data_IF_581569474406
#
_entry.id   IF_581569474406
#
_cell.length_a   1.000
_cell.length_b   1.000
_cell.length_c   1.000
_cell.angle_alpha   90.00
_cell.angle_beta   90.00
_cell.angle_gamma   90.00
#
_symmetry.space_group_name_H-M   'P 1'
#
loop_
_entity.id
_entity.type
_entity.pdbx_description
1 polymer ?
#
# COMPACT_ATOMS: atom_id res chain seq x y z
N UNK A 1 30.72 -17.85 -31.25
CA UNK A 1 30.55 -18.14 -30.23
C UNK A 1 29.35 -17.23 -29.95
N UNK A 2 28.24 -18.08 -29.64
CA UNK A 2 26.77 -17.87 -29.34
C UNK A 2 27.00 -16.86 -27.45
N UNK A 3 26.88 -16.15 -27.88
CA UNK A 3 26.70 -15.12 -26.13
C UNK A 3 25.57 -15.67 -25.21
N UNK A 4 26.19 -16.28 -24.49
CA UNK A 4 25.31 -17.11 -23.34
C UNK A 4 24.17 -15.95 -22.68
N UNK A 5 24.69 -14.72 -22.84
CA UNK A 5 24.08 -13.33 -21.97
C UNK A 5 22.93 -12.82 -22.86
N UNK A 6 22.29 -13.47 -23.81
CA UNK A 6 21.17 -12.88 -24.74
C UNK A 6 19.85 -14.16 -24.38
N UNK A 7 20.90 -15.59 -23.99
CA UNK A 7 19.47 -16.72 -24.04
C UNK A 7 19.38 -16.76 -22.85
N UNK A 8 19.20 -15.65 -22.21
CA UNK A 8 18.88 -15.63 -20.03
C UNK A 8 18.70 -14.39 -20.24
N UNK A 9 17.21 -13.57 -20.90
CA UNK A 9 16.71 -12.71 -20.43
C UNK A 9 16.49 -12.39 -19.05
N UNK A 10 16.61 -13.68 -17.52
CA UNK A 10 16.53 -13.55 -16.64
C UNK A 10 17.60 -12.62 -15.93
N UNK A 11 18.45 -12.45 -16.53
CA UNK A 11 19.71 -12.12 -15.95
C UNK A 11 20.10 -10.19 -16.06
N UNK A 12 18.85 -9.85 -16.67
CA UNK A 12 18.56 -8.42 -16.31
C UNK A 12 18.36 -8.44 -14.80
N UNK A 13 18.99 -7.18 -13.87
CA UNK A 13 18.79 -6.99 -12.52
C UNK A 13 17.58 -5.94 -13.06
N UNK A 14 16.47 -6.50 -12.06
CA UNK A 14 15.21 -5.91 -11.76
C UNK A 14 15.54 -4.61 -11.75
N UNK A 15 14.92 -3.52 -12.27
CA UNK A 15 15.20 -2.45 -11.94
C UNK A 15 14.22 -1.54 -10.61
N UNK A 16 13.55 -2.88 -10.17
CA UNK A 16 12.68 -2.80 -8.60
C UNK A 16 13.83 -2.34 -7.24
N UNK A 17 14.34 -0.82 -7.19
CA UNK A 17 15.06 -0.36 -6.11
C UNK A 17 14.67 -0.51 -5.38
N UNK A 18 15.18 0.09 -4.02
CA UNK A 18 14.78 0.66 -2.33
C UNK A 18 13.39 1.23 -2.70
N UNK A 19 13.59 2.67 -3.91
CA UNK A 19 12.53 3.25 -3.84
C UNK A 19 10.82 2.88 -3.99
N UNK A 20 11.09 1.89 -5.14
CA UNK A 20 9.48 0.68 -4.56
C UNK A 20 9.50 -0.28 -3.53
N UNK A 21 10.50 -1.13 -3.20
CA UNK A 21 10.10 -1.27 -1.66
C UNK A 21 9.59 -0.22 -0.75
N UNK A 22 9.91 1.00 -0.86
CA UNK A 22 9.58 2.41 0.43
C UNK A 22 8.36 2.96 -0.47
N UNK A 23 8.52 3.07 -1.02
CA UNK A 23 6.60 3.28 -1.74
C UNK A 23 5.98 2.43 -0.95
N UNK A 24 6.05 0.90 -1.52
CA UNK A 24 4.88 -0.04 -1.28
C UNK A 24 4.64 -0.18 0.65
N UNK A 25 6.01 -0.15 1.13
CA UNK A 25 5.79 0.36 2.52
C UNK A 25 4.65 1.27 3.36
N UNK A 26 5.03 2.63 2.84
CA UNK A 26 4.32 4.07 2.79
C UNK A 26 3.09 3.74 2.43
N UNK A 27 2.16 3.46 1.37
CA UNK A 27 1.05 3.00 0.47
C UNK A 27 0.54 1.77 1.93
N UNK A 28 1.38 1.04 2.26
CA UNK A 28 0.66 -0.06 2.78
C UNK A 28 0.40 0.30 4.37
N UNK A 29 1.03 1.12 4.54
CA UNK A 29 1.18 1.84 5.90
C UNK A 29 -0.30 3.06 6.22
N UNK A 30 0.00 3.64 5.09
CA UNK A 30 -1.32 4.98 4.74
C UNK A 30 -2.37 4.05 4.16
N UNK A 31 -2.78 3.12 3.52
CA UNK A 31 -3.58 2.58 3.39
C UNK A 31 -4.69 1.87 4.40
N UNK A 32 -3.71 0.57 5.08
CA UNK A 32 -4.28 -0.08 6.35
C UNK A 32 -4.02 1.13 7.61
N UNK A 33 -3.65 2.10 7.60
CA UNK A 33 -3.66 2.73 8.66
C UNK A 33 -5.33 3.95 8.70
N UNK A 34 -5.72 4.37 7.51
CA UNK A 34 -6.75 4.67 7.51
C UNK A 34 -8.01 3.42 7.74
N UNK A 35 -7.68 2.44 7.28
CA UNK A 35 -8.57 1.40 7.70
C UNK A 35 -8.73 1.29 9.61
N UNK A 36 -7.76 1.53 10.02
CA UNK A 36 -7.78 1.47 11.36
C UNK A 36 -8.16 2.76 11.76
N UNK A 37 -8.20 3.90 11.52
CA UNK A 37 -8.63 5.16 11.53
C UNK A 37 -10.22 5.35 11.56
N UNK A 38 -10.80 4.48 11.31
CA UNK A 38 -12.29 3.98 11.22
C UNK A 38 -12.61 4.57 12.13
N UNK A 39 -12.09 3.32 12.51
CA UNK A 39 -12.54 3.43 14.54
C UNK A 39 -11.31 3.87 15.54
N UNK A 40 -10.57 4.35 15.16
CA UNK A 40 -9.46 5.18 16.15
C UNK A 40 -9.92 6.97 16.41
N UNK A 41 -10.11 7.16 14.81
CA UNK A 41 -10.13 8.42 14.84
C UNK A 41 -9.64 9.79 15.08
N UNK A 42 -8.49 9.50 15.39
CA UNK A 42 -7.23 10.31 15.86
C UNK A 42 -6.62 11.28 14.94
N UNK A 43 -6.84 12.60 14.42
CA UNK A 43 -6.63 13.82 13.42
C UNK A 43 -5.08 14.01 13.40
N UNK A 44 -4.03 13.20 14.26
CA UNK A 44 -2.50 13.45 14.44
C UNK A 44 -2.38 12.30 13.49
N UNK A 45 -3.14 11.38 13.78
CA UNK A 45 -3.02 10.08 12.73
C UNK A 45 -3.11 10.07 11.39
N UNK A 46 -4.46 11.01 10.95
CA UNK A 46 -4.67 11.30 9.81
C UNK A 46 -3.36 12.28 8.60
N UNK A 47 -2.93 13.03 9.67
CA UNK A 47 -1.90 13.99 9.24
C UNK A 47 -0.29 12.88 8.82
N UNK A 48 -0.32 12.29 10.07
CA UNK A 48 1.33 11.25 9.44
C UNK A 48 0.36 9.90 8.39
N UNK A 49 -0.61 9.69 8.20
CA UNK A 49 -0.96 8.75 7.17
C UNK A 49 -0.71 9.49 5.67
N UNK A 50 -1.53 10.53 6.07
CA UNK A 50 -1.39 11.52 4.45
C UNK A 50 -0.13 12.09 4.19
N UNK A 51 0.79 12.02 5.21
CA UNK A 51 2.38 12.02 4.49
C UNK A 51 2.79 11.16 4.17
N UNK A 52 2.53 9.59 5.03
CA UNK A 52 2.70 8.83 4.55
C UNK A 52 2.47 8.32 2.81
N UNK A 53 1.46 8.73 2.77
CA UNK A 53 0.67 8.91 1.44
C UNK A 53 1.06 9.57 0.32
N UNK A 54 1.41 10.77 0.40
CA UNK A 54 2.56 11.73 -0.42
C UNK A 54 3.71 11.09 -0.75
N UNK A 55 3.84 10.94 0.56
CA UNK A 55 5.61 10.18 0.61
C UNK A 55 5.52 9.08 -0.29
N UNK A 56 4.53 7.84 -0.55
CA UNK A 56 4.87 6.73 -1.42
C UNK A 56 4.42 7.05 -2.33
N UNK A 57 3.30 8.28 -3.17
CA UNK A 57 3.23 8.52 -4.58
C UNK A 57 4.04 9.43 -5.04
N UNK A 58 5.26 10.30 -4.01
CA UNK A 58 6.48 10.85 -5.04
C UNK A 58 7.41 10.18 -4.84
N UNK A 59 7.30 8.71 -4.34
CA UNK A 59 8.54 7.73 -4.52
C UNK A 59 8.19 7.03 -5.81
N UNK A 60 6.93 6.75 -5.56
CA UNK A 60 6.59 5.94 -7.00
C UNK A 60 6.61 6.51 -8.36
N UNK A 61 6.15 7.78 -8.22
CA UNK A 61 6.07 9.09 -9.27
C UNK A 61 7.93 9.58 -9.71
N UNK A 62 8.74 9.46 -8.79
CA UNK A 62 10.47 9.60 -9.17
C UNK A 62 10.94 8.67 -10.20
N UNK A 63 10.08 7.17 -10.12
CA UNK A 63 10.67 6.11 -10.95
C UNK A 63 9.78 6.10 -11.85
N UNK A 64 9.06 6.97 -12.24
CA UNK A 64 8.41 6.62 -13.71
C UNK A 64 9.70 7.63 -14.56
N UNK A 65 10.11 6.91 -15.48
CA UNK A 65 10.86 7.79 -16.93
C UNK A 65 10.52 9.19 -16.73
N UNK A 66 9.22 9.74 -16.99
CA UNK A 66 8.62 10.50 -17.24
C UNK A 66 7.67 11.35 -17.08
N UNK A 67 8.03 11.93 -15.56
CA UNK A 67 7.42 12.84 -14.99
C UNK A 67 6.42 13.80 -15.28
N UNK A 68 7.08 14.59 -16.29
CA UNK A 68 5.96 15.64 -16.67
C UNK A 68 4.89 15.14 -17.74
N UNK A 69 4.90 14.05 -17.93
CA UNK A 69 3.77 13.38 -18.92
C UNK A 69 2.74 12.85 -17.85
N UNK A 70 2.84 12.64 -16.74
CA UNK A 70 1.52 12.04 -15.83
C UNK A 70 0.63 12.83 -15.59
N UNK A 71 1.04 14.48 -15.54
CA UNK A 71 -0.29 15.41 -15.22
C UNK A 71 -1.32 15.18 -16.72
N UNK A 72 -0.45 15.23 -17.87
CA UNK A 72 -1.30 15.06 -18.91
C UNK A 72 -1.66 13.85 -19.49
N UNK A 73 -1.22 12.61 -18.83
CA UNK A 73 -2.56 11.41 -18.70
C UNK A 73 -3.38 11.43 -17.86
N UNK A 74 -3.09 11.36 -16.91
CA UNK A 74 -4.54 11.71 -15.86
C UNK A 74 -5.50 13.00 -16.41
N UNK A 75 -5.31 14.01 -17.18
CA UNK A 75 -6.09 14.89 -17.55
C UNK A 75 -6.64 14.34 -19.06
N UNK A 76 -6.16 13.61 -19.91
CA UNK A 76 -6.33 12.98 -21.32
C UNK A 76 -7.55 11.86 -20.89
N UNK A 77 -7.01 11.06 -19.42
CA UNK A 77 -7.79 9.91 -19.24
C UNK A 77 -9.21 10.79 -18.65
N UNK A 78 -9.30 12.05 -18.21
CA UNK A 78 -10.79 12.27 -17.64
C UNK A 78 -11.18 12.89 -18.59
N UNK A 79 -10.98 13.74 -19.44
CA UNK A 79 -11.17 14.31 -20.59
C UNK A 79 -12.07 13.32 -21.64
N UNK A 80 -11.50 12.33 -21.52
CA UNK A 80 -11.98 11.37 -22.78
C UNK A 80 -12.09 10.22 -22.43
N UNK A 81 -12.89 9.95 -20.74
CA UNK A 81 -13.43 9.04 -20.34
C UNK A 81 -12.68 7.80 -21.01
N UNK A 82 -11.77 7.74 -20.97
CA UNK A 82 -10.89 6.38 -21.59
C UNK A 82 -9.76 5.53 -20.96
N UNK A 83 -10.37 5.48 -19.61
CA UNK A 83 -9.77 4.49 -18.62
C UNK A 83 -9.50 3.25 -18.78
N UNK A 84 -8.39 2.61 -19.29
CA UNK A 84 -7.82 1.60 -19.41
C UNK A 84 -8.20 0.49 -18.57
N UNK A 85 -9.22 0.12 -17.54
CA UNK A 85 -9.07 -0.71 -16.48
C UNK A 85 -8.54 -2.18 -16.45
N UNK A 86 -7.96 -3.02 -17.67
CA UNK A 86 -7.52 -3.62 -18.02
C UNK A 86 -6.08 -3.48 -17.64
N UNK A 87 -5.62 -2.09 -17.31
CA UNK A 87 -4.12 -1.98 -17.13
C UNK A 87 -3.94 -1.68 -15.58
N UNK A 88 -2.88 -2.81 -14.83
CA UNK A 88 -2.78 -2.14 -13.68
C UNK A 88 -2.43 -1.08 -13.11
N UNK A 89 -1.28 -0.48 -13.91
CA UNK A 89 -0.68 0.65 -14.14
C UNK A 89 -1.68 2.11 -14.06
N UNK A 90 -2.79 2.16 -14.78
CA UNK A 90 -3.84 2.82 -14.61
C UNK A 90 -4.85 2.45 -13.37
N UNK A 91 -5.13 1.28 -12.95
CA UNK A 91 -5.51 0.97 -11.68
C UNK A 91 -5.02 1.39 -10.45
N UNK A 92 -3.78 1.50 -10.26
CA UNK A 92 -2.92 2.03 -9.86
C UNK A 92 -2.69 3.85 -9.37
N UNK A 93 -2.80 4.42 -10.40
CA UNK A 93 -3.15 6.08 -10.86
C UNK A 93 -4.18 6.55 -10.05
N UNK A 94 -5.28 5.91 -10.63
CA UNK A 94 -6.48 6.50 -10.24
C UNK A 94 -6.62 5.86 -8.42
N UNK A 95 -6.24 4.63 -7.99
CA UNK A 95 -5.91 4.62 -6.59
C UNK A 95 -5.32 5.55 -5.76
N UNK A 96 -4.08 5.85 -5.98
CA UNK A 96 -3.23 6.01 -5.06
C UNK A 96 -3.61 8.11 -5.16
N UNK A 97 -3.76 8.34 -6.59
CA UNK A 97 -4.15 9.87 -6.64
C UNK A 97 -5.28 10.38 -5.70
N UNK A 98 -6.56 8.68 -5.87
CA UNK A 98 -7.58 9.46 -4.87
C UNK A 98 -7.17 9.57 -3.83
N UNK A 99 -6.71 8.35 -3.22
CA UNK A 99 -5.77 8.20 -1.56
C UNK A 99 -5.19 9.87 -0.70
N UNK A 100 -3.81 9.62 -2.26
CA UNK A 100 -2.92 10.77 -1.30
C UNK A 100 -3.74 12.34 -1.66
N UNK A 101 -4.57 12.26 -2.63
CA UNK A 101 -4.70 13.89 -2.40
C UNK A 101 -6.55 14.00 -2.12
N UNK A 102 -6.97 12.81 -1.92
CA UNK A 102 -8.26 12.56 -0.69
C UNK A 102 -7.81 12.62 0.72
N UNK A 103 -6.44 12.24 1.14
CA UNK A 103 -5.77 11.91 2.47
C UNK A 103 -5.38 13.73 2.62
N UNK A 104 -4.72 14.44 1.93
CA UNK A 104 -4.88 15.70 1.96
C UNK A 104 -5.67 17.05 2.07
N UNK A 105 -6.80 16.54 1.57
CA UNK A 105 -8.29 17.39 1.48
C UNK A 105 -8.67 17.00 3.18
N UNK A 106 -8.79 15.17 3.45
CA UNK A 106 -8.96 15.16 4.86
C UNK A 106 -8.16 15.94 6.02
N UNK A 107 -6.88 15.68 5.58
CA UNK A 107 -6.04 16.69 6.88
C UNK A 107 -6.15 18.08 7.10
N UNK A 108 -6.23 19.04 5.73
CA UNK A 108 -7.14 20.31 5.57
C UNK A 108 -8.50 20.61 6.33
N UNK A 109 -9.29 20.04 6.27
CA UNK A 109 -10.41 19.50 6.86
C UNK A 109 -10.66 19.45 8.62
N UNK A 110 -9.59 18.64 8.55
CA UNK A 110 -9.00 18.14 10.05
C UNK A 110 -8.72 19.75 11.18
N UNK A 111 -8.12 19.89 10.28
CA UNK A 111 -6.62 20.91 10.53
C UNK A 111 -7.91 22.76 10.67
N UNK A 112 -8.81 22.43 9.74
CA UNK A 112 -9.69 23.62 9.53
C UNK A 112 -9.03 24.78 8.92
N UNK A 113 -8.28 24.58 8.19
CA UNK A 113 -7.47 25.18 6.95
C UNK A 113 -8.88 25.70 5.87
N UNK A 114 -9.39 24.40 5.29
CA UNK A 114 -10.49 24.22 4.64
C UNK A 114 -11.59 24.50 5.47
N UNK A 115 -12.96 25.27 4.82
CA UNK A 115 -14.25 24.98 5.15
C UNK A 115 -14.22 25.19 6.87
N UNK A 116 -13.76 25.75 7.62
CA UNK A 116 -13.83 26.74 8.62
C UNK A 116 -15.05 26.41 9.29
N UNK A 117 -15.72 25.92 9.15
CA UNK A 117 -17.11 25.42 9.71
C UNK A 117 -17.18 24.58 10.64
N UNK A 118 -18.30 24.55 11.91
CA UNK A 118 -18.01 23.27 12.52
C UNK A 118 -19.46 22.58 11.45
N UNK A 119 -19.42 22.26 10.58
CA UNK A 119 -20.49 20.97 9.64
C UNK A 119 -19.09 20.37 8.88
N UNK A 120 -18.40 21.02 8.34
CA UNK A 120 -17.36 20.10 7.88
C UNK A 120 -16.01 19.17 8.78
N UNK A 121 -15.81 20.06 9.47
CA UNK A 121 -15.26 18.99 10.58
C UNK A 121 -16.21 17.86 11.38
N UNK A 122 -17.48 18.36 11.31
CA UNK A 122 -18.50 16.79 11.75
C UNK A 122 -18.52 15.50 10.39
N UNK A 123 -18.15 16.25 9.60
CA UNK A 123 -18.31 15.71 8.11
C UNK A 123 -16.82 14.48 8.61
N UNK A 124 -15.78 15.49 8.30
CA UNK A 124 -14.59 14.49 8.59
C UNK A 124 -14.49 13.52 9.67
N UNK A 125 -15.33 13.99 10.53
CA UNK A 125 -15.38 12.79 12.02
C UNK A 125 -16.80 11.94 11.37
N UNK A 126 -17.84 12.18 10.47
CA UNK A 126 -18.86 10.94 10.42
C UNK A 126 -18.27 9.60 9.90
N UNK A 127 -19.25 8.49 9.99
CA UNK A 127 -18.77 7.42 9.93
C UNK A 127 -18.89 7.17 8.28
N UNK A 128 -19.52 7.78 7.31
CA UNK A 128 -19.94 7.43 6.18
C UNK A 128 -18.26 8.14 5.37
N UNK A 129 -17.85 9.48 5.58
CA UNK A 129 -16.61 9.82 5.32
C UNK A 129 -15.26 8.95 5.51
N UNK A 130 -15.35 8.72 7.18
CA UNK A 130 -14.50 7.69 7.38
C UNK A 130 -14.11 6.26 6.55
N UNK A 131 -15.34 5.45 6.42
CA UNK A 131 -15.80 4.52 5.87
C UNK A 131 -15.10 4.26 4.33
N UNK A 132 -14.86 5.67 3.52
CA UNK A 132 -14.54 5.61 2.26
C UNK A 132 -13.03 5.85 2.09
N UNK A 133 -13.08 6.61 3.39
CA UNK A 133 -10.86 6.51 3.28
C UNK A 133 -10.73 5.24 3.99
N UNK A 134 -11.88 4.56 4.87
CA UNK A 134 -11.30 2.70 5.16
C UNK A 134 -11.25 1.92 3.62
N UNK A 135 -11.97 2.13 2.95
CA UNK A 135 -12.30 1.24 1.58
C UNK A 135 -11.28 1.68 0.78
N UNK A 136 -11.09 3.28 0.41
CA UNK A 136 -10.16 3.10 -0.52
C UNK A 136 -8.38 3.12 0.20
N UNK A 137 -8.13 2.86 1.46
CA UNK A 137 -7.13 2.48 1.94
C UNK A 137 -7.12 0.64 1.80
N UNK A 138 -7.59 0.15 1.82
CA UNK A 138 -7.66 -1.12 1.73
C UNK A 138 -7.60 -1.49 0.46
N UNK A 139 -8.06 -1.28 -0.56
CA UNK A 139 -8.30 -1.43 -2.03
C UNK A 139 -6.71 -0.42 -2.81
N UNK A 140 -6.47 0.47 -2.27
CA UNK A 140 -4.97 0.75 -2.23
C UNK A 140 -3.61 -0.40 -1.75
N UNK A 141 -3.80 -1.20 -0.10
CA UNK A 141 -3.37 -1.93 -0.16
C UNK A 141 -3.21 -3.66 -1.20
N UNK A 142 -4.31 -3.53 -1.75
CA UNK A 142 -4.92 -4.99 -2.09
C UNK A 142 -4.04 -4.76 -3.76
N UNK A 143 -4.47 -3.69 -4.43
CA UNK A 143 -3.52 -3.14 -5.09
C UNK A 143 -1.95 -3.05 -5.10
N UNK A 144 -1.40 -2.64 -4.21
CA UNK A 144 0.14 -2.78 -4.05
C UNK A 144 0.46 -4.38 -3.91
N UNK A 145 -0.25 -4.90 -2.95
CA UNK A 145 0.34 -6.44 -2.92
C UNK A 145 0.23 -7.29 -4.63
N UNK A 146 -0.77 -6.76 -4.76
CA UNK A 146 -1.14 -7.72 -6.92
C UNK A 146 -0.16 -7.09 -8.00
N UNK A 147 0.37 -5.62 -7.59
CA UNK A 147 1.04 -4.99 -8.11
C UNK A 147 2.62 -6.14 -8.01
N UNK A 148 3.01 -6.55 -6.72
CA UNK A 148 4.07 -7.21 -6.95
C UNK A 148 3.84 -8.77 -7.66
N UNK A 149 2.70 -9.27 -7.47
CA UNK A 149 2.66 -10.91 -8.36
C UNK A 149 2.96 -10.13 -9.97
N UNK A 150 2.58 -9.53 -9.87
CA UNK A 150 3.05 -8.84 -11.72
C UNK A 150 4.24 -8.47 -11.71
N UNK A 151 5.52 -8.88 -11.26
CA UNK A 151 6.62 -8.71 -11.36
C UNK A 151 7.45 -10.22 -11.93
N UNK A 152 6.96 -9.92 -13.45
CA UNK A 152 7.17 -11.60 -13.87
C UNK A 152 9.29 -12.16 -13.55
N UNK A 153 9.97 -11.33 -13.28
CA UNK A 153 11.24 -11.32 -12.81
C UNK A 153 11.85 -12.13 -11.31
N UNK A 154 10.66 -12.42 -11.04
CA UNK A 154 11.04 -12.74 -9.55
C UNK A 154 9.69 -13.87 -9.53
N UNK A 155 10.19 -15.09 -9.36
CA UNK A 155 9.30 -16.41 -9.33
C UNK A 155 8.98 -16.46 -8.04
N UNK A 156 9.38 -15.98 -6.74
CA UNK A 156 9.23 -15.81 -5.22
C UNK A 156 7.48 -15.29 -5.11
N UNK A 157 7.74 -14.00 -6.37
CA UNK A 157 6.29 -13.04 -5.77
C UNK A 157 5.69 -13.50 -6.80
N UNK A 158 5.32 -14.58 -7.55
CA UNK A 158 4.52 -14.67 -8.32
C UNK A 158 3.55 -15.95 -7.39
N UNK A 159 2.84 -15.69 -6.09
CA UNK A 159 2.31 -16.81 -5.47
C UNK A 159 1.14 -15.87 -4.60
N UNK A 160 0.00 -16.33 -4.76
CA UNK A 160 -1.08 -15.56 -4.54
C UNK A 160 -1.30 -15.35 -2.78
N UNK A 161 -0.16 -16.21 -2.11
CA UNK A 161 -0.21 -15.41 -0.74
C UNK A 161 0.57 -14.19 -0.36
N UNK A 162 1.33 -13.08 -1.56
CA UNK A 162 1.80 -11.91 -1.52
C UNK A 162 0.68 -10.83 -1.32
N UNK A 163 -0.33 -11.10 -1.69
CA UNK A 163 -1.27 -9.99 -1.51
C UNK A 163 -1.73 -10.14 0.01
N UNK A 164 -1.78 -11.26 0.70
CA UNK A 164 -2.40 -11.60 2.26
C UNK A 164 -1.67 -10.94 2.93
N UNK A 165 0.08 -11.55 3.04
CA UNK A 165 1.23 -11.01 3.45
C UNK A 165 1.19 -9.44 3.52
N UNK A 166 1.10 -8.67 2.53
CA UNK A 166 1.03 -7.21 2.44
C UNK A 166 0.24 -6.57 3.04
N UNK A 167 -1.29 -6.97 2.89
CA UNK A 167 -1.66 -6.56 3.75
C UNK A 167 -2.06 -6.93 5.37
N UNK A 168 -1.73 -7.90 5.56
CA UNK A 168 -1.34 -8.24 7.07
C UNK A 168 0.24 -7.14 7.62
N UNK A 169 0.69 -7.26 6.87
CA UNK A 169 2.57 -6.43 6.77
C UNK A 169 1.80 -5.06 7.08
N UNK A 170 0.98 -4.05 6.06
CA UNK A 170 0.39 -2.60 5.91
C UNK A 170 -0.34 -2.47 7.80
N UNK A 171 -1.29 -3.99 7.93
CA UNK A 171 -1.77 -4.02 9.39
C UNK A 171 -1.03 -3.76 10.50
N UNK A 172 0.41 -4.53 10.58
CA UNK A 172 0.81 -4.73 11.63
C UNK A 172 1.88 -3.35 12.16
N UNK A 173 2.51 -2.47 10.48
CA UNK A 173 3.23 -1.52 10.13
C UNK A 173 2.00 -0.08 10.74
N UNK A 174 0.68 -0.32 10.66
CA UNK A 174 -0.17 1.11 10.80
C UNK A 174 -0.53 0.76 12.24
N UNK A 175 -0.66 -0.29 13.01
CA UNK A 175 -0.79 -0.44 14.26
C UNK A 175 0.26 0.06 14.67
N UNK A 176 1.54 -0.44 14.64
CA UNK A 176 2.93 0.05 15.44
C UNK A 176 2.96 1.71 15.28
N UNK A 177 2.79 2.28 14.38
CA UNK A 177 2.75 3.64 13.89
C UNK A 177 1.66 4.51 15.37
N UNK A 178 0.91 3.48 14.74
CA UNK A 178 -0.42 4.41 16.09
C UNK A 178 -0.03 4.12 17.66
N UNK A 179 0.55 3.03 18.24
CA UNK A 179 1.12 2.58 19.11
C UNK A 179 2.32 3.42 19.37
N UNK A 180 2.94 3.69 18.77
CA UNK A 180 4.17 5.18 18.77
C UNK A 180 4.12 6.34 19.00
N UNK A 181 2.64 6.49 17.95
CA UNK A 181 2.55 7.90 18.34
C UNK A 181 1.69 8.18 19.49
N UNK A 182 0.97 7.12 20.17
CA UNK A 182 0.43 6.97 21.51
C UNK A 182 1.28 7.40 22.75
N UNK A 183 2.64 6.19 22.27
CA UNK A 183 3.96 6.31 23.18
C UNK A 183 4.08 8.02 23.44
N UNK A 184 4.65 8.86 22.24
CA UNK A 184 4.78 10.11 22.19
C UNK A 184 3.91 11.28 22.84
N UNK A 185 2.46 10.61 22.95
CA UNK A 185 1.74 11.34 24.05
C UNK A 185 0.79 12.12 22.74
N UNK A 186 1.58 11.75 21.37
CA UNK A 186 -0.11 12.29 20.48
C UNK A 186 -1.52 12.33 20.04
N UNK A 187 -1.28 10.38 20.13
CA UNK A 187 -2.56 9.95 20.69
C UNK A 187 -3.07 9.03 21.78
N UNK A 188 -4.74 9.62 22.12
CA UNK A 188 -5.11 9.08 22.99
C UNK A 188 -5.11 7.74 23.37
N UNK A 189 -4.44 7.18 24.94
CA UNK A 189 -4.25 6.12 25.17
C UNK A 189 -5.38 4.89 25.29
N UNK A 190 -6.53 6.22 25.24
CA UNK A 190 -7.94 4.80 25.43
C UNK A 190 -8.15 4.21 23.83
N UNK A 191 -7.92 5.10 23.16
CA UNK A 191 -8.32 4.80 21.81
C UNK A 191 -7.74 4.18 21.30
N UNK A 192 -6.15 3.65 21.52
CA UNK A 192 -4.85 2.42 21.31
C UNK A 192 -4.96 1.28 22.16
N UNK A 193 -6.05 1.28 23.09
CA UNK A 193 -5.64 -0.21 23.98
C UNK A 193 -6.41 -1.10 23.38
N UNK A 194 -7.56 -0.84 22.81
CA UNK A 194 -7.88 -1.68 21.65
C UNK A 194 -7.18 -2.33 20.55
N UNK A 195 -6.55 -1.02 20.16
CA UNK A 195 -5.39 -1.63 18.95
C UNK A 195 -4.43 -2.98 18.99
N UNK A 196 -3.40 -2.36 20.57
CA UNK A 196 -3.06 -3.06 21.02
C UNK A 196 -3.28 -4.75 21.37
N UNK A 197 -4.51 -5.03 21.81
CA UNK A 197 -5.03 -6.10 22.09
C UNK A 197 -5.31 -7.09 20.57
N UNK A 198 -5.56 -6.19 19.46
CA UNK A 198 -5.77 -6.82 18.41
C UNK A 198 -4.18 -6.89 17.60
N UNK A 199 -3.48 -6.21 17.55
CA UNK A 199 -1.72 -6.41 17.31
C UNK A 199 -1.56 -7.88 17.39
N UNK A 200 -1.54 -8.12 18.52
CA UNK A 200 -1.33 -9.67 19.06
C UNK A 200 -1.56 -11.08 18.03
N UNK A 201 -3.09 -10.53 17.58
CA UNK A 201 -3.90 -11.64 16.46
C UNK A 201 -3.21 -11.26 15.51
N UNK A 202 -3.16 -9.79 14.75
CA UNK A 202 -2.59 -9.74 13.55
C UNK A 202 -0.89 -10.13 13.39
N UNK A 203 -0.19 -10.03 14.38
CA UNK A 203 0.98 -10.18 13.99
C UNK A 203 1.24 -12.18 14.09
N UNK A 204 -0.16 -12.75 14.70
CA UNK A 204 0.15 -13.61 14.95
C UNK A 204 -0.54 -14.45 13.42
N UNK A 205 -1.39 -13.72 12.85
CA UNK A 205 -1.84 -14.59 11.50
C UNK A 205 -0.70 -14.39 10.31
N UNK A 206 -0.13 -12.50 10.74
CA UNK A 206 1.11 -12.40 9.95
C UNK A 206 1.98 -13.74 9.93
N UNK A 207 2.67 -14.39 11.03
CA UNK A 207 3.59 -15.21 11.06
C UNK A 207 2.85 -16.63 10.52
N UNK A 208 1.50 -16.97 11.07
CA UNK A 208 1.56 -17.77 9.97
C UNK A 208 0.96 -17.81 8.20
N UNK A 209 1.22 -16.72 8.05
CA UNK A 209 0.86 -16.52 6.84
C UNK A 209 2.29 -16.17 5.99
N UNK A 210 3.41 -15.86 6.93
CA UNK A 210 4.57 -16.10 6.23
C UNK A 210 5.31 -17.57 6.05
N UNK A 211 5.00 -18.10 7.48
CA UNK A 211 5.55 -19.63 7.08
C UNK A 211 4.36 -20.58 6.67
N UNK A 212 3.33 -19.98 5.51
CA UNK A 212 3.02 -20.79 4.90
C UNK A 212 3.37 -20.47 3.51
N UNK A 213 3.74 -19.17 3.29
CA UNK A 213 4.55 -18.68 2.03
C UNK A 213 6.02 -19.39 1.86
N UNK A 214 6.56 -19.12 3.13
CA UNK A 214 7.90 -20.39 2.78
C UNK A 214 7.73 -21.96 3.04
N UNK A 215 6.79 -22.52 3.20
CA UNK A 215 6.80 -23.70 3.14
C UNK A 215 5.79 -23.96 1.14
N UNK A 216 5.19 -22.86 0.81
CA UNK A 216 4.54 -22.98 -0.68
C UNK A 216 6.21 -22.94 -1.43
N UNK A 217 7.30 -21.26 -0.82
CA UNK A 217 8.37 -21.31 -1.79
C UNK A 217 9.29 -22.59 -1.62
N UNK A 218 9.24 -23.26 -0.58
CA UNK A 218 10.15 -24.64 -0.97
C UNK A 218 9.33 -25.62 -1.33
N UNK A 219 7.95 -25.69 -1.14
CA UNK A 219 7.41 -27.05 -2.40
C UNK A 219 8.20 -26.41 -3.67
N UNK A 220 7.46 -25.56 -3.94
CA UNK A 220 7.74 -25.07 -5.80
C UNK A 220 9.19 -25.21 -6.20
N UNK A 221 10.37 -25.08 -5.30
CA UNK A 221 11.59 -25.05 -5.68
C UNK A 221 12.33 -26.56 -5.69
N UNK A 222 11.58 -27.10 -4.64
CA UNK A 222 12.31 -28.63 -4.50
C UNK A 222 11.05 -29.42 -5.60
N UNK A 223 9.86 -29.24 -5.73
CA UNK A 223 9.44 -29.31 -6.88
C UNK A 223 10.52 -29.15 -8.51
N UNK A 224 11.01 -28.15 -8.68
CA UNK A 224 11.39 -27.63 -9.96
C UNK A 224 12.78 -28.80 -10.25
N UNK A 225 13.87 -28.34 -8.56
CA UNK A 225 15.21 -29.02 -8.88
C UNK A 225 14.87 -30.65 -9.32
N UNK A 226 13.77 -31.61 -9.19
CA UNK A 226 13.24 -32.85 -9.09
C UNK A 226 12.82 -32.57 -10.33
N UNK A 227 12.37 -32.11 -11.25
CA UNK A 227 12.23 -32.24 -12.93
C UNK A 227 13.75 -31.91 -13.27
N UNK A 228 14.67 -30.56 -12.72
CA UNK A 228 15.57 -30.97 -13.64
C UNK A 228 16.49 -32.31 -13.50
N UNK A 229 16.97 -32.91 -12.50
CA UNK A 229 17.88 -33.99 -12.22
C UNK A 229 16.95 -34.92 -12.99
N UNK A 230 15.42 -34.92 -13.75
CA UNK A 230 15.12 -36.29 -14.62
C UNK A 230 15.27 -36.04 -15.98
N UNK A 231 16.16 -34.72 -16.60
CA UNK A 231 16.27 -34.43 -17.68
C UNK A 231 17.88 -34.54 -18.21
#
# INVERSE_FOLDING_TARGET
MIDLSTLTPQLQATHWGWTIALFLWFIGLSGMGFFINYWVRQKNFVYVLTFCGIAGLALVTSHLGRLSNLPFVIFYALRDFSFNFQSWMMIGIVLLSLLSVGSVFYSMICAGIIFKGSKWQKLAQSNGFNAVFSVLGVCSTIYSGFLLTQAVGVSLWNSSLIPVLWIMSGLTSSIAMLELMSAMGLVDHKSVGWCSRTSVWVDTAKLFAIFSFVYVALGSEIGRASCRERV
#
